data_IF_640346935677
#
_entry.id   IF_640346935677
#
_cell.length_a   1.000
_cell.length_b   1.000
_cell.length_c   1.000
_cell.angle_alpha   90.00
_cell.angle_beta   90.00
_cell.angle_gamma   90.00
#
_symmetry.space_group_name_H-M   'P 1'
#
loop_
_entity.id
_entity.type
_entity.pdbx_description
1 polymer ?
#
# COMPACT_ATOMS: atom_id res chain seq x y z
N UNK A 1 31.67 4.04 9.37
CA UNK A 1 31.06 3.64 8.31
C UNK A 1 30.21 1.96 9.02
N UNK A 2 29.18 1.51 8.27
CA UNK A 2 28.73 0.57 9.22
C UNK A 2 29.45 -1.21 8.75
N UNK A 3 30.40 -1.88 9.40
CA UNK A 3 31.01 -2.93 8.93
C UNK A 3 29.93 -4.42 8.10
N UNK A 4 30.46 -4.43 7.46
CA UNK A 4 29.33 -5.69 6.47
C UNK A 4 29.69 -6.81 7.35
N UNK A 5 29.29 -8.14 6.84
CA UNK A 5 29.42 -9.31 7.55
C UNK A 5 30.87 -9.78 7.53
N UNK A 6 31.59 -9.57 5.80
CA UNK A 6 32.79 -10.12 5.74
C UNK A 6 33.56 -9.43 6.58
N UNK A 7 33.70 -7.95 6.84
CA UNK A 7 35.05 -7.50 7.23
C UNK A 7 34.74 -7.61 8.81
N UNK A 8 34.22 -7.86 9.67
CA UNK A 8 33.61 -8.11 10.55
C UNK A 8 34.25 -10.01 10.83
N UNK A 9 34.10 -10.71 9.46
CA UNK A 9 35.16 -12.59 10.07
C UNK A 9 36.42 -11.61 9.38
N UNK A 10 36.84 -10.81 8.68
CA UNK A 10 37.97 -10.79 8.25
C UNK A 10 39.06 -9.83 10.02
N UNK A 11 38.49 -8.67 10.26
CA UNK A 11 38.56 -8.18 11.33
C UNK A 11 38.82 -9.57 12.72
N UNK A 12 38.11 -10.33 12.75
CA UNK A 12 38.43 -11.59 13.72
C UNK A 12 39.34 -12.77 13.09
N UNK A 13 39.72 -13.02 12.19
CA UNK A 13 40.64 -13.88 11.29
C UNK A 13 42.43 -13.25 11.36
N UNK A 14 42.43 -11.69 11.35
CA UNK A 14 43.38 -10.72 11.40
C UNK A 14 43.58 -10.79 12.80
N UNK A 15 42.62 -10.76 14.12
CA UNK A 15 43.11 -11.05 15.22
C UNK A 15 43.87 -12.23 15.70
N UNK A 16 43.35 -13.41 14.92
CA UNK A 16 43.68 -14.33 16.10
C UNK A 16 45.28 -14.77 15.13
N UNK A 17 45.59 -13.52 14.14
CA UNK A 17 47.00 -13.57 13.42
C UNK A 17 47.61 -12.77 14.14
N UNK A 18 47.31 -11.75 15.56
CA UNK A 18 47.72 -11.39 16.31
C UNK A 18 48.51 -9.67 16.04
N UNK A 19 47.03 -9.43 14.99
CA UNK A 19 47.31 -7.07 14.62
C UNK A 19 46.57 -7.08 15.79
N UNK A 20 46.94 -5.96 15.85
CA UNK A 20 46.83 -4.97 16.80
C UNK A 20 44.83 -4.03 16.69
N UNK A 21 44.21 -3.98 17.72
CA UNK A 21 43.36 -3.18 17.20
C UNK A 21 43.35 -2.17 16.79
N UNK A 22 44.19 -1.24 17.46
CA UNK A 22 44.79 0.45 16.62
C UNK A 22 44.72 0.04 14.94
N UNK A 23 45.65 -0.70 14.95
CA UNK A 23 46.02 -1.33 13.34
C UNK A 23 44.45 -2.01 12.80
N UNK A 24 43.69 -2.53 13.51
CA UNK A 24 42.45 -2.79 12.60
C UNK A 24 41.74 -1.70 12.59
N UNK A 25 41.34 -0.72 13.32
CA UNK A 25 40.55 0.51 13.45
C UNK A 25 40.96 1.11 12.48
N UNK A 26 42.23 1.11 11.87
CA UNK A 26 42.88 2.67 11.10
C UNK A 26 42.22 1.95 10.23
N UNK A 27 42.68 0.49 9.97
CA UNK A 27 42.59 0.05 8.22
C UNK A 27 40.97 -0.20 7.78
N UNK A 28 39.81 -0.63 9.07
CA UNK A 28 38.81 -0.58 8.60
C UNK A 28 37.59 1.05 8.83
N UNK A 29 38.31 1.83 9.29
CA UNK A 29 37.40 2.85 9.46
C UNK A 29 36.65 3.08 10.76
N UNK A 30 36.58 2.77 12.05
CA UNK A 30 35.94 1.99 12.93
C UNK A 30 36.51 2.24 14.16
N UNK A 31 35.81 2.24 14.90
CA UNK A 31 36.32 2.96 16.65
C UNK A 31 36.62 1.86 16.82
N UNK A 32 38.05 2.05 17.53
CA UNK A 32 38.69 1.05 18.43
C UNK A 32 37.46 0.36 18.77
N UNK A 33 36.82 0.35 19.85
CA UNK A 33 35.37 -0.03 20.52
C UNK A 33 35.26 -1.21 19.80
N UNK A 34 34.95 -0.68 18.43
CA UNK A 34 34.00 -1.56 18.00
C UNK A 34 34.51 -3.24 17.57
N UNK A 35 35.73 -3.46 17.00
CA UNK A 35 36.56 -4.29 16.73
C UNK A 35 36.53 -5.17 18.25
N UNK A 36 36.95 -4.60 19.27
CA UNK A 36 37.16 -4.79 20.73
C UNK A 36 36.05 -5.76 21.33
N UNK A 37 34.87 -5.00 20.93
CA UNK A 37 33.48 -5.52 21.34
C UNK A 37 32.90 -6.81 20.53
N UNK A 38 33.52 -6.48 19.55
CA UNK A 38 32.73 -7.64 18.59
C UNK A 38 34.26 -8.63 18.31
N UNK A 39 35.10 -9.06 18.52
CA UNK A 39 36.04 -10.16 19.10
C UNK A 39 35.43 -10.92 20.63
N UNK A 40 35.43 -10.08 21.46
CA UNK A 40 34.70 -10.23 22.67
C UNK A 40 32.99 -11.19 22.58
N UNK A 41 32.54 -10.95 21.73
CA UNK A 41 30.91 -11.47 21.39
C UNK A 41 31.36 -12.81 20.72
N UNK A 42 32.73 -12.57 19.49
CA UNK A 42 32.78 -13.81 19.07
C UNK A 42 33.38 -15.07 19.53
N UNK A 43 34.35 -14.91 20.53
CA UNK A 43 35.20 -15.54 21.46
C UNK A 43 34.04 -16.11 22.51
N UNK A 44 32.65 -15.84 22.78
CA UNK A 44 31.92 -16.40 23.77
C UNK A 44 30.87 -17.26 23.71
N UNK A 45 30.72 -16.55 21.77
CA UNK A 45 29.33 -17.33 21.09
C UNK A 45 29.46 -17.68 20.38
N UNK A 46 30.78 -17.64 19.46
CA UNK A 46 31.25 -17.87 18.34
C UNK A 46 30.60 -17.24 16.83
N UNK A 47 31.24 -17.32 15.58
CA UNK A 47 31.05 -16.28 14.66
C UNK A 47 29.84 -16.28 13.99
N UNK A 48 28.60 -17.02 14.29
CA UNK A 48 27.16 -16.77 14.06
C UNK A 48 26.88 -15.21 14.41
N UNK A 49 27.10 -15.42 15.34
CA UNK A 49 26.60 -13.89 16.08
C UNK A 49 26.74 -12.97 15.52
N UNK A 50 27.76 -12.78 14.75
CA UNK A 50 27.99 -11.61 13.16
C UNK A 50 27.31 -11.27 12.58
N UNK A 51 26.94 -12.83 12.41
CA UNK A 51 25.58 -12.87 11.12
C UNK A 51 24.46 -12.30 11.49
N UNK A 52 24.39 -10.65 11.59
CA UNK A 52 23.41 -9.80 11.51
C UNK A 52 22.61 -9.42 10.76
N UNK A 53 21.24 -10.85 10.68
CA UNK A 53 20.26 -10.48 9.62
C UNK A 53 19.04 -9.58 10.40
N UNK A 54 18.65 -8.55 10.22
CA UNK A 54 17.17 -7.55 10.06
C UNK A 54 16.19 -9.01 10.57
N UNK A 55 16.36 -9.30 12.03
CA UNK A 55 15.16 -10.02 12.20
C UNK A 55 14.09 -9.25 12.15
N UNK A 56 12.83 -9.47 11.09
CA UNK A 56 11.63 -8.73 10.74
C UNK A 56 10.32 -8.83 11.18
N UNK A 57 10.67 -9.82 12.19
CA UNK A 57 9.32 -10.87 12.54
C UNK A 57 10.14 -11.84 14.22
N UNK A 58 9.05 -11.42 14.99
CA UNK A 58 9.09 -12.03 16.26
C UNK A 58 8.19 -13.27 16.32
N UNK A 59 7.76 -14.76 16.47
CA UNK A 59 6.84 -15.54 16.99
C UNK A 59 5.84 -15.34 18.01
N UNK A 60 4.87 -15.06 18.60
CA UNK A 60 4.49 -15.46 19.68
C UNK A 60 5.04 -16.50 20.74
N UNK A 61 5.69 -17.82 20.08
CA UNK A 61 5.66 -18.71 21.07
C UNK A 61 7.30 -18.60 21.46
N UNK A 62 8.13 -17.80 20.76
CA UNK A 62 9.58 -16.92 20.82
C UNK A 62 9.40 -16.08 22.10
N UNK A 63 8.38 -15.04 21.64
CA UNK A 63 8.79 -14.00 23.00
C UNK A 63 7.51 -14.56 24.10
N UNK A 64 6.92 -15.27 24.29
CA UNK A 64 6.36 -16.33 25.61
C UNK A 64 7.54 -16.69 26.42
N UNK A 65 8.35 -17.79 25.39
CA UNK A 65 9.72 -18.36 26.29
C UNK A 65 10.75 -17.35 26.63
N UNK A 66 10.82 -15.91 25.75
CA UNK A 66 12.13 -14.20 26.57
C UNK A 66 10.98 -14.34 27.83
N UNK A 67 9.68 -14.40 27.93
CA UNK A 67 8.74 -13.74 29.15
C UNK A 67 9.21 -14.58 30.33
N UNK A 68 9.21 -15.69 30.12
CA UNK A 68 9.01 -17.15 31.07
C UNK A 68 10.26 -16.86 31.59
N UNK A 69 11.36 -16.94 30.98
CA UNK A 69 12.90 -16.83 31.52
C UNK A 69 13.30 -15.68 32.13
N UNK A 70 12.51 -14.70 31.94
CA UNK A 70 13.14 -13.15 32.58
C UNK A 70 11.63 -13.08 33.61
N UNK A 71 10.46 -13.56 33.81
CA UNK A 71 9.80 -13.26 34.84
C UNK A 71 9.58 -14.65 35.76
N UNK A 72 9.60 -15.27 34.90
CA UNK A 72 9.76 -16.81 35.92
C UNK A 72 11.15 -17.06 36.48
N UNK A 73 12.56 -17.52 35.81
CA UNK A 73 13.64 -17.33 35.72
C UNK A 73 14.35 -16.48 36.31
N UNK A 74 13.75 -15.32 36.46
CA UNK A 74 14.19 -14.26 37.20
C UNK A 74 15.61 -13.94 36.38
N UNK A 75 16.43 -14.29 35.26
CA UNK A 75 17.20 -14.12 34.51
C UNK A 75 17.25 -12.51 34.15
N UNK A 76 18.75 -12.48 34.18
CA UNK A 76 18.84 -10.66 33.61
C UNK A 76 18.59 -10.44 31.93
N UNK A 77 17.65 -9.45 31.72
CA UNK A 77 17.07 -9.40 30.39
C UNK A 77 18.67 -9.18 29.97
N UNK A 78 19.26 -8.68 30.00
CA UNK A 78 20.74 -8.19 28.94
C UNK A 78 21.24 -9.90 28.72
N UNK A 79 21.42 -10.79 29.61
CA UNK A 79 21.65 -12.20 29.33
C UNK A 79 21.33 -12.83 28.46
N UNK A 80 19.65 -13.13 28.79
CA UNK A 80 18.39 -13.33 28.03
C UNK A 80 18.55 -13.08 26.93
N UNK A 81 18.49 -12.08 26.43
CA UNK A 81 19.11 -11.65 25.26
C UNK A 81 20.27 -11.85 24.41
N UNK A 82 21.36 -12.03 25.06
CA UNK A 82 22.61 -12.81 24.49
C UNK A 82 21.96 -13.78 24.39
N UNK A 83 22.20 -14.85 25.15
CA UNK A 83 22.07 -16.18 25.28
C UNK A 83 21.32 -16.85 23.81
N UNK A 84 19.81 -15.87 23.74
CA UNK A 84 19.49 -16.32 22.90
C UNK A 84 19.98 -16.14 20.61
N UNK A 85 21.04 -15.13 21.09
CA UNK A 85 22.09 -15.18 19.60
C UNK A 85 21.36 -15.22 18.33
N UNK A 86 20.29 -14.76 17.82
CA UNK A 86 19.43 -14.96 17.17
C UNK A 86 18.41 -13.38 17.24
N UNK A 87 19.76 -12.52 16.90
CA UNK A 87 18.88 -10.61 16.40
C UNK A 87 18.42 -10.22 17.17
N UNK A 88 18.29 -10.27 18.75
CA UNK A 88 17.66 -9.14 19.48
C UNK A 88 18.66 -8.36 19.70
N UNK A 89 18.84 -7.15 18.47
CA UNK A 89 19.51 -6.31 18.74
C UNK A 89 18.64 -5.35 20.14
N UNK A 90 18.98 -5.25 20.85
CA UNK A 90 18.46 -4.25 22.00
C UNK A 90 17.67 -4.78 22.96
N UNK A 91 18.42 -4.72 24.09
CA UNK A 91 17.37 -4.73 25.76
C UNK A 91 16.29 -3.88 25.49
N UNK A 92 16.30 -2.24 24.75
CA UNK A 92 14.90 -1.89 25.00
C UNK A 92 14.21 -2.91 24.56
N UNK A 93 13.69 -3.39 23.18
CA UNK A 93 12.94 -4.13 22.77
C UNK A 93 12.11 -5.19 23.53
N UNK A 94 13.12 -6.05 24.39
CA UNK A 94 12.52 -6.90 25.31
C UNK A 94 11.76 -6.04 26.69
N UNK A 95 12.13 -5.07 26.84
CA UNK A 95 11.55 -4.27 28.08
C UNK A 95 10.53 -3.94 27.53
N UNK A 96 10.51 -3.06 26.44
CA UNK A 96 9.13 -2.41 25.67
C UNK A 96 8.08 -4.16 25.36
N UNK A 97 8.56 -5.10 25.28
CA UNK A 97 7.57 -5.99 25.24
C UNK A 97 7.03 -6.39 26.50
N UNK A 98 8.03 -6.79 27.38
CA UNK A 98 7.22 -6.86 28.79
C UNK A 98 6.51 -5.67 29.43
N UNK A 99 7.07 -4.29 28.93
CA UNK A 99 5.54 -3.57 29.08
C UNK A 99 4.50 -3.62 28.89
N UNK A 100 4.34 -3.84 27.62
CA UNK A 100 3.16 -4.00 26.88
C UNK A 100 2.33 -5.51 27.48
N UNK A 101 3.40 -6.49 27.65
CA UNK A 101 2.62 -7.92 27.95
C UNK A 101 1.78 -7.12 29.34
N UNK A 102 2.30 -6.39 30.30
CA UNK A 102 1.80 -6.39 31.62
C UNK A 102 0.60 -5.02 31.60
N UNK A 103 1.02 -4.43 30.75
CA UNK A 103 -0.43 -3.73 30.00
C UNK A 103 -1.56 -4.34 29.73
N UNK A 104 -1.34 -5.33 28.63
CA UNK A 104 -2.62 -6.36 28.00
C UNK A 104 -2.92 -7.66 29.00
N UNK A 105 -2.73 -7.43 30.82
CA UNK A 105 -3.11 -8.53 31.13
C UNK A 105 -2.68 -9.90 30.99
N UNK A 106 -1.27 -9.74 30.32
CA UNK A 106 -0.75 -11.20 30.11
C UNK A 106 -1.38 -11.92 29.03
N UNK A 107 -1.47 -11.06 28.15
CA UNK A 107 -2.06 -11.77 26.66
C UNK A 107 -0.88 -10.99 25.73
N UNK A 108 -0.54 -12.00 24.34
CA UNK A 108 0.25 -12.07 23.71
C UNK A 108 -0.36 -11.49 22.79
N UNK A 109 -0.50 -10.44 22.56
CA UNK A 109 -1.16 -9.65 21.30
C UNK A 109 -0.53 -9.73 20.02
N UNK A 110 -0.70 -10.35 18.72
CA UNK A 110 0.01 -10.30 17.59
C UNK A 110 -0.57 -9.04 16.84
N UNK A 111 0.33 -8.47 16.76
CA UNK A 111 0.03 -7.14 15.50
C UNK A 111 0.08 -7.35 14.05
N UNK A 112 -1.03 -8.14 13.27
CA UNK A 112 -0.99 -8.33 12.00
C UNK A 112 0.08 -7.21 11.04
N UNK A 113 0.50 -7.40 10.40
CA UNK A 113 1.69 -6.21 9.55
C UNK A 113 0.93 -5.95 8.38
N UNK A 114 0.81 -4.55 8.65
CA UNK A 114 0.19 -3.78 7.25
C UNK A 114 -0.25 -2.35 7.99
N UNK A 115 -0.29 -1.78 6.70
CA UNK A 115 -1.11 -0.39 6.64
C UNK A 115 -2.40 -1.13 7.25
N UNK A 116 -2.94 -0.54 8.00
CA UNK A 116 -4.17 -0.83 8.62
C UNK A 116 -5.30 -0.08 7.22
N UNK A 117 -6.23 -1.00 6.43
CA UNK A 117 -6.71 -0.89 5.36
C UNK A 117 -6.79 1.07 5.48
N UNK A 118 -7.07 2.02 4.17
CA UNK A 118 -7.05 2.92 4.55
C UNK A 118 -8.40 3.45 4.50
N UNK A 119 -9.09 2.48 4.41
CA UNK A 119 -10.79 2.36 4.58
C UNK A 119 -10.94 1.93 6.06
N UNK A 120 -10.00 1.58 6.98
CA UNK A 120 -10.19 1.75 7.98
C UNK A 120 -9.12 2.31 8.64
N UNK A 121 -9.13 3.49 8.53
CA UNK A 121 -8.77 4.44 9.32
C UNK A 121 -10.25 4.49 10.38
N UNK A 122 -9.82 4.31 11.84
CA UNK A 122 -11.08 4.26 12.63
C UNK A 122 -12.27 5.52 12.13
N UNK A 123 -13.39 5.24 11.94
CA UNK A 123 -14.26 6.12 10.90
C UNK A 123 -13.90 7.32 11.48
N UNK A 124 -13.55 8.21 10.43
CA UNK A 124 -12.73 9.30 11.10
C UNK A 124 -14.04 10.29 10.84
N UNK A 125 -14.95 10.63 12.05
CA UNK A 125 -16.38 11.02 12.03
C UNK A 125 -16.27 12.06 11.02
N UNK A 126 -16.21 12.01 9.81
CA UNK A 126 -16.55 12.94 8.88
C UNK A 126 -17.55 14.14 9.83
N UNK A 127 -17.18 15.18 10.70
CA UNK A 127 -17.57 15.77 11.38
C UNK A 127 -17.31 16.47 12.78
N UNK A 128 -17.31 17.32 13.04
CA UNK A 128 -17.02 18.28 13.65
C UNK A 128 -16.76 17.50 14.97
N UNK A 129 -15.54 18.36 16.17
CA UNK A 129 -15.54 17.46 17.54
C UNK A 129 -16.40 17.00 18.30
N UNK A 130 -16.84 15.79 19.08
CA UNK A 130 -17.99 15.76 20.01
C UNK A 130 -18.27 17.13 20.64
N UNK A 131 -17.48 17.86 20.95
CA UNK A 131 -17.99 19.31 22.07
C UNK A 131 -18.64 20.32 20.59
N UNK A 132 -17.95 20.32 19.39
CA UNK A 132 -18.44 21.08 18.44
C UNK A 132 -20.07 20.80 18.07
N UNK A 133 -19.93 19.88 18.27
CA UNK A 133 -21.74 18.94 17.79
C UNK A 133 -22.47 19.18 18.96
N UNK A 134 -22.07 19.18 20.13
CA UNK A 134 -22.76 19.72 21.25
C UNK A 134 -23.05 20.98 21.41
N UNK A 135 -22.56 22.08 21.16
CA UNK A 135 -22.10 23.14 20.97
C UNK A 135 -23.29 24.02 19.72
N UNK A 136 -23.48 22.83 18.63
CA UNK A 136 -24.46 23.28 17.19
C UNK A 136 -25.66 22.54 18.01
N UNK A 137 -25.88 21.68 18.53
CA UNK A 137 -27.40 21.01 19.20
C UNK A 137 -27.56 22.32 20.71
N UNK A 138 -26.99 22.49 21.31
CA UNK A 138 -26.89 23.91 22.18
C UNK A 138 -27.80 25.03 21.39
N UNK A 139 -27.20 25.28 20.35
CA UNK A 139 -27.19 27.25 19.78
C UNK A 139 -28.89 26.33 19.03
N UNK A 140 -28.70 25.32 17.92
CA UNK A 140 -30.39 24.83 17.76
C UNK A 140 -31.32 25.36 19.07
N UNK A 141 -31.11 24.52 19.87
CA UNK A 141 -32.39 24.60 21.65
C UNK A 141 -32.09 25.92 21.71
N UNK A 142 -31.26 27.14 21.94
CA UNK A 142 -31.72 28.16 22.01
C UNK A 142 -32.53 29.42 21.72
N UNK A 143 -32.05 28.86 19.76
CA UNK A 143 -32.65 29.58 19.04
C UNK A 143 -34.10 29.08 18.97
N UNK A 144 -34.19 27.75 20.03
CA UNK A 144 -35.83 27.04 20.06
C UNK A 144 -36.29 28.09 21.27
N UNK A 145 -35.70 28.43 22.11
CA UNK A 145 -36.08 29.18 23.46
C UNK A 145 -35.74 28.61 24.23
N UNK A 146 -34.92 27.82 24.38
CA UNK A 146 -34.43 26.99 26.08
C UNK A 146 -33.27 27.62 26.44
N UNK A 147 -33.36 27.67 27.73
CA UNK A 147 -32.45 28.49 28.86
C UNK A 147 -30.94 27.99 28.69
N UNK A 148 -29.98 28.79 27.86
CA UNK A 148 -28.88 28.45 27.55
C UNK A 148 -28.17 27.71 29.42
N UNK A 149 -28.13 28.32 29.88
CA UNK A 149 -27.64 28.01 31.80
C UNK A 149 -28.06 26.46 31.79
N UNK A 150 -28.87 25.82 31.30
CA UNK A 150 -29.33 24.60 31.54
C UNK A 150 -28.80 23.75 30.18
N UNK A 151 -28.49 24.14 29.54
CA UNK A 151 -28.12 23.42 28.30
C UNK A 151 -26.88 23.36 28.35
N UNK A 152 -26.30 24.20 28.60
CA UNK A 152 -24.88 24.01 29.44
C UNK A 152 -24.27 23.17 30.45
N UNK A 153 -25.14 22.95 31.09
CA UNK A 153 -25.08 22.41 32.81
C UNK A 153 -25.41 20.08 31.69
N UNK A 154 -26.20 20.34 30.81
CA UNK A 154 -26.92 18.76 31.04
C UNK A 154 -25.58 18.28 29.95
N UNK A 155 -25.10 19.84 28.78
CA UNK A 155 -24.26 18.84 27.76
C UNK A 155 -22.47 18.83 28.64
N UNK A 156 -22.57 19.30 30.18
CA UNK A 156 -21.68 19.40 30.47
C UNK A 156 -19.62 20.15 29.98
N UNK A 157 -21.02 21.49 29.40
CA UNK A 157 -19.70 22.42 28.51
C UNK A 157 -19.79 23.81 29.67
N UNK A 158 -18.82 24.43 29.31
CA UNK A 158 -18.04 25.75 30.16
C UNK A 158 -19.00 26.54 29.38
N UNK A 159 -19.35 27.71 30.04
CA UNK A 159 -20.28 29.32 29.11
C UNK A 159 -19.57 29.76 28.28
N UNK A 160 -18.12 29.57 28.92
CA UNK A 160 -17.02 30.47 27.69
C UNK A 160 -16.82 29.69 26.34
N UNK A 161 -17.00 28.73 26.44
CA UNK A 161 -17.03 27.49 25.30
C UNK A 161 -17.95 27.94 24.31
N UNK A 162 -19.31 28.47 24.87
CA UNK A 162 -20.24 28.75 24.02
C UNK A 162 -20.09 30.45 23.30
N UNK A 163 -19.68 31.20 24.02
CA UNK A 163 -19.83 32.44 23.68
C UNK A 163 -18.37 32.44 23.10
N UNK A 164 -17.06 32.09 22.77
CA UNK A 164 -15.82 31.51 22.13
C UNK A 164 -16.33 31.69 20.92
N UNK A 165 -17.56 30.32 20.56
CA UNK A 165 -17.55 29.78 19.17
C UNK A 165 -18.52 30.81 18.60
N UNK A 166 -19.42 31.31 19.35
CA UNK A 166 -20.73 32.59 18.66
C UNK A 166 -19.45 33.84 18.17
N UNK A 167 -18.84 34.02 19.07
CA UNK A 167 -17.42 35.57 18.33
C UNK A 167 -16.78 34.47 17.43
N UNK A 168 -16.65 33.59 16.95
CA UNK A 168 -15.84 33.03 16.17
C UNK A 168 -16.96 32.78 15.11
N UNK A 169 -18.02 32.18 15.34
CA UNK A 169 -18.96 32.62 13.98
C UNK A 169 -19.85 33.97 13.91
N UNK A 170 -19.97 34.48 14.13
CA UNK A 170 -20.28 36.34 14.22
C UNK A 170 -18.88 36.99 13.90
N UNK A 171 -17.89 36.54 13.63
CA UNK A 171 -16.94 37.31 12.43
C UNK A 171 -17.26 36.94 11.13
N UNK A 172 -17.09 38.19 10.49
CA UNK A 172 -16.79 38.64 9.17
C UNK A 172 -16.29 37.34 8.66
N UNK A 173 -16.73 36.68 7.43
CA UNK A 173 -16.01 35.52 6.54
C UNK A 173 -14.78 36.48 6.07
N UNK A 174 -13.76 36.33 6.48
CA UNK A 174 -12.35 37.11 5.77
C UNK A 174 -12.09 36.66 4.28
N UNK A 175 -12.69 35.53 4.07
CA UNK A 175 -12.42 34.92 2.58
C UNK A 175 -13.47 35.09 2.25
N UNK A 176 -14.51 36.23 1.91
CA UNK A 176 -16.00 36.07 1.82
C UNK A 176 -15.41 36.54 -0.44
N UNK A 177 -14.40 37.85 -0.31
CA UNK A 177 -14.36 38.22 -1.62
C UNK A 177 -13.49 37.18 -2.34
N UNK A 178 -12.70 36.63 -1.96
CA UNK A 178 -11.75 35.80 -2.16
C UNK A 178 -13.05 34.50 -2.56
N UNK A 179 -13.78 34.08 -2.14
CA UNK A 179 -14.51 32.72 -2.56
C UNK A 179 -15.43 33.36 -3.61
N UNK A 180 -15.94 34.67 -3.34
CA UNK A 180 -16.81 35.28 -4.88
C UNK A 180 -16.13 35.02 -5.91
N UNK A 181 -15.04 35.63 -6.00
CA UNK A 181 -13.97 36.09 -7.08
C UNK A 181 -13.70 34.22 -7.79
N UNK A 182 -13.60 32.95 -6.91
CA UNK A 182 -12.93 31.83 -7.38
C UNK A 182 -14.53 31.37 -7.60
N UNK A 183 -15.60 32.07 -7.45
CA UNK A 183 -16.99 31.34 -8.13
C UNK A 183 -17.34 31.78 -9.51
N UNK A 184 -16.24 33.65 -9.01
CA UNK A 184 -16.89 33.95 -10.77
C UNK A 184 -15.80 33.04 -11.64
N UNK A 185 -14.95 33.04 -11.39
CA UNK A 185 -13.78 32.48 -12.61
C UNK A 185 -14.04 30.54 -12.51
N UNK A 186 -14.34 30.21 -11.54
CA UNK A 186 -15.22 28.72 -11.80
C UNK A 186 -16.37 29.01 -13.01
N UNK A 187 -17.55 30.03 -13.00
CA UNK A 187 -18.20 29.73 -13.67
C UNK A 187 -18.20 30.33 -14.97
N UNK A 188 -16.95 30.88 -15.12
CA UNK A 188 -16.55 31.62 -16.53
C UNK A 188 -15.71 30.21 -17.15
N UNK A 189 -15.29 29.51 -16.70
CA UNK A 189 -14.45 28.55 -17.34
C UNK A 189 -15.29 27.42 -16.92
N UNK A 190 -16.47 27.19 -16.83
CA UNK A 190 -17.49 26.09 -16.99
C UNK A 190 -17.38 24.73 -16.10
N UNK A 191 -16.45 25.23 -15.24
CA UNK A 191 -16.43 24.38 -13.74
C UNK A 191 -14.99 23.23 -14.10
N UNK A 192 -14.43 23.84 -15.47
CA UNK A 192 -13.40 22.69 -15.54
C UNK A 192 -11.95 23.24 -15.25
N UNK A 193 -11.67 24.27 -14.40
CA UNK A 193 -10.30 24.71 -13.58
C UNK A 193 -10.37 24.25 -12.14
N UNK A 194 -9.58 23.34 -12.16
CA UNK A 194 -8.83 23.04 -10.68
C UNK A 194 -8.42 23.90 -10.01
N UNK A 195 -8.50 23.74 -8.44
CA UNK A 195 -7.18 24.15 -7.64
C UNK A 195 -6.01 24.87 -8.14
N UNK A 196 -5.45 24.21 -9.04
CA UNK A 196 -4.25 24.80 -9.61
C UNK A 196 -3.94 26.05 -10.79
N UNK A 197 -4.95 25.84 -11.75
CA UNK A 197 -5.75 26.65 -12.98
C UNK A 197 -6.29 27.91 -12.12
N UNK A 198 -7.14 27.56 -10.88
CA UNK A 198 -7.68 28.75 -10.44
C UNK A 198 -6.75 29.88 -9.68
N UNK A 199 -5.71 28.79 -8.92
CA UNK A 199 -4.44 29.42 -8.57
C UNK A 199 -3.86 30.98 -9.70
N UNK A 200 -3.64 30.13 -10.50
CA UNK A 200 -2.75 30.88 -12.03
C UNK A 200 -3.48 32.25 -11.81
N UNK A 201 -5.32 31.86 -12.34
CA UNK A 201 -6.31 33.11 -12.82
C UNK A 201 -5.93 34.08 -11.71
N UNK A 202 -5.95 33.49 -10.51
CA UNK A 202 -6.30 34.20 -9.50
C UNK A 202 -5.23 35.12 -8.94
N UNK A 203 -3.72 34.67 -9.69
CA UNK A 203 -2.74 35.43 -9.86
C UNK A 203 -2.63 36.61 -10.89
N UNK A 204 -3.28 36.12 -11.81
CA UNK A 204 -3.71 37.42 -13.16
C UNK A 204 -4.68 38.57 -12.32
N UNK A 205 -5.82 38.20 -11.97
CA UNK A 205 -6.48 38.62 -11.17
C UNK A 205 -5.75 39.91 -9.96
N UNK A 206 -4.78 39.90 -10.05
CA UNK A 206 -3.96 40.54 -8.50
C UNK A 206 -3.95 39.87 -7.60
N UNK A 207 -4.68 38.89 -7.08
CA UNK A 207 -5.05 38.33 -5.91
C UNK A 207 -3.71 37.24 -5.54
N UNK A 208 -2.82 37.40 -3.83
CA UNK A 208 -1.43 36.82 -4.06
C UNK A 208 -2.04 35.53 -2.85
N UNK A 209 -2.21 34.71 -3.50
CA UNK A 209 -3.34 33.73 -2.33
C UNK A 209 -2.17 32.71 -2.98
N UNK A 210 -1.78 31.57 -1.81
CA UNK A 210 -1.61 29.97 -1.86
C UNK A 210 -2.36 29.54 -2.24
N UNK A 211 -2.20 28.75 -3.38
CA UNK A 211 -2.75 27.17 -3.58
C UNK A 211 -3.59 26.70 -2.70
N UNK A 212 -3.07 26.07 -1.87
CA UNK A 212 -3.47 25.50 -0.72
C UNK A 212 -4.41 26.01 0.11
N UNK A 213 -4.69 27.23 -0.01
CA UNK A 213 -5.95 28.16 0.43
C UNK A 213 -7.04 28.08 -0.31
N UNK A 214 -6.64 28.58 -1.28
CA UNK A 214 -7.93 28.20 -2.85
C UNK A 214 -8.50 26.96 -3.08
N UNK A 215 -7.42 25.53 -2.68
CA UNK A 215 -7.90 24.02 -2.94
C UNK A 215 -9.08 24.40 -1.35
N UNK A 216 -8.38 24.79 -0.54
CA UNK A 216 -9.47 24.76 1.20
C UNK A 216 -10.88 25.24 0.45
N UNK A 217 -10.69 26.34 -0.02
CA UNK A 217 -12.07 27.10 -0.55
C UNK A 217 -12.75 26.09 -1.56
N UNK A 218 -12.46 26.03 -2.30
CA UNK A 218 -12.73 25.57 -2.91
C UNK A 218 -13.54 24.08 -2.63
N UNK A 219 -12.71 23.38 -1.56
CA UNK A 219 -13.19 22.10 -1.04
C UNK A 219 -14.46 22.46 0.36
N UNK A 220 -14.65 23.92 0.59
CA UNK A 220 -15.52 24.05 1.58
C UNK A 220 -16.96 24.48 0.75
N UNK A 221 -16.88 25.25 -0.54
CA UNK A 221 -17.84 25.62 -1.49
C UNK A 221 -18.24 24.76 -2.20
N UNK A 222 -17.66 23.38 -2.08
CA UNK A 222 -17.36 22.00 -2.57
C UNK A 222 -17.86 21.91 -4.26
N UNK A 223 -16.82 22.99 -5.21
CA UNK A 223 -16.57 23.16 -6.48
C UNK A 223 -15.07 21.99 -6.64
N UNK A 224 -15.51 21.52 -7.49
CA UNK A 224 -14.48 20.30 -7.95
C UNK A 224 -14.58 20.41 -9.20
N UNK A 225 -13.16 20.31 -10.14
CA UNK A 225 -12.99 20.30 -11.87
C UNK A 225 -13.31 19.10 -12.28
N UNK A 226 -14.21 19.13 -12.84
CA UNK A 226 -14.39 17.88 -14.48
C UNK A 226 -13.26 17.99 -14.89
N UNK A 227 -12.83 16.48 -14.48
CA UNK A 227 -12.05 15.65 -14.80
C UNK A 227 -12.12 14.56 -15.80
N UNK A 228 -11.56 14.98 -16.92
CA UNK A 228 -11.83 13.43 -18.02
C UNK A 228 -10.65 12.79 -18.01
N UNK A 229 -11.25 11.17 -17.62
CA UNK A 229 -9.82 10.36 -17.64
C UNK A 229 -9.29 10.47 -19.01
N UNK A 230 -8.53 10.00 -18.87
CA UNK A 230 -7.14 9.53 -20.27
C UNK A 230 -7.33 8.49 -20.34
N UNK A 231 -8.13 8.00 -21.63
CA UNK A 231 -7.77 6.71 -22.58
C UNK A 231 -6.70 6.48 -22.41
N UNK A 232 -6.03 5.33 -22.25
CA UNK A 232 -4.96 4.49 -22.42
C UNK A 232 -4.98 4.05 -23.55
N UNK A 233 -4.31 4.60 -24.74
CA UNK A 233 -4.57 3.88 -26.03
C UNK A 233 -3.61 2.70 -26.60
N UNK A 234 -2.36 2.88 -26.00
CA UNK A 234 -1.29 1.84 -26.03
C UNK A 234 -2.09 0.35 -25.28
N UNK A 235 -2.81 0.48 -24.51
CA UNK A 235 -3.11 -0.71 -24.12
C UNK A 235 -3.89 -1.19 -24.76
N UNK A 236 -4.78 -0.32 -25.44
CA UNK A 236 -6.48 -0.73 -26.47
C UNK A 236 -5.76 -1.35 -27.31
N UNK A 237 -4.91 -0.64 -28.25
CA UNK A 237 -3.73 -1.48 -29.33
C UNK A 237 -3.36 -2.63 -29.35
N UNK A 238 -2.59 -3.10 -27.89
CA UNK A 238 -2.37 -4.14 -27.57
C UNK A 238 -3.31 -5.55 -27.18
N UNK A 239 -4.42 -5.22 -26.51
CA UNK A 239 -5.66 -5.90 -26.35
C UNK A 239 -6.14 -6.33 -28.42
N UNK A 240 -6.34 -5.28 -28.76
CA UNK A 240 -7.11 -5.14 -30.45
C UNK A 240 -5.66 -6.38 -31.21
N UNK A 241 -4.88 -6.51 -31.17
CA UNK A 241 -3.54 -7.11 -31.55
C UNK A 241 -3.79 -8.91 -31.16
N UNK A 242 -4.04 -8.69 -29.38
CA UNK A 242 -3.93 -9.60 -28.79
C UNK A 242 -5.31 -10.63 -29.41
N UNK A 243 -6.58 -10.05 -29.54
CA UNK A 243 -8.00 -10.46 -30.09
C UNK A 243 -7.33 -11.19 -31.25
N UNK A 244 -6.85 -10.39 -32.31
CA UNK A 244 -6.66 -10.53 -33.73
C UNK A 244 -5.72 -12.31 -33.60
N UNK A 245 -4.56 -12.25 -32.99
CA UNK A 245 -3.70 -13.46 -32.79
C UNK A 245 -4.88 -14.52 -32.31
N UNK A 246 -5.61 -14.10 -31.56
CA UNK A 246 -6.60 -15.54 -30.85
C UNK A 246 -7.26 -15.75 -32.03
N UNK A 247 -8.18 -15.13 -32.69
CA UNK A 247 -9.02 -15.49 -33.92
C UNK A 247 -7.90 -16.31 -34.36
N UNK A 248 -6.97 -15.37 -35.17
CA UNK A 248 -6.23 -16.38 -36.25
C UNK A 248 -6.19 -17.83 -35.60
N UNK A 249 -5.30 -18.03 -34.71
CA UNK A 249 -4.98 -19.53 -34.21
C UNK A 249 -5.96 -20.21 -33.98
N UNK A 250 -7.00 -19.75 -33.56
CA UNK A 250 -7.98 -20.63 -33.58
C UNK A 250 -8.76 -20.94 -34.82
N UNK A 251 -8.51 -19.91 -35.60
CA UNK A 251 -8.63 -20.41 -37.60
C UNK A 251 -7.66 -21.25 -37.85
N UNK A 252 -6.45 -21.32 -37.83
CA UNK A 252 -4.91 -22.57 -37.94
C UNK A 252 -5.67 -23.50 -37.31
N UNK A 253 -5.72 -23.71 -36.27
CA UNK A 253 -6.47 -24.94 -35.54
C UNK A 253 -7.60 -25.97 -36.41
N UNK A 254 -8.53 -24.56 -36.28
CA UNK A 254 -9.65 -25.62 -37.05
C UNK A 254 -8.63 -26.27 -38.52
N UNK A 255 -8.15 -25.69 -39.41
CA UNK A 255 -7.91 -26.05 -40.55
C UNK A 255 -7.03 -27.26 -40.61
N UNK A 256 -6.36 -27.54 -39.70
CA UNK A 256 -4.91 -28.54 -39.35
C UNK A 256 -6.16 -29.62 -38.88
N UNK A 257 -7.62 -29.64 -38.22
CA UNK A 257 -8.26 -30.24 -38.03
C UNK A 257 -8.53 -31.40 -39.21
N UNK A 258 -9.32 -30.02 -39.88
CA UNK A 258 -9.62 -31.10 -41.22
C UNK A 258 -8.90 -31.27 -41.70
N UNK A 259 -7.56 -30.95 -42.07
CA UNK A 259 -6.45 -31.93 -42.93
C UNK A 259 -6.11 -32.69 -42.05
N UNK A 260 -6.12 -32.84 -40.68
CA UNK A 260 -5.66 -34.34 -40.30
C UNK A 260 -6.92 -35.31 -40.66
N UNK A 261 -7.71 -34.28 -40.59
CA UNK A 261 -9.72 -35.82 -40.73
C UNK A 261 -9.58 -36.08 -42.12
N UNK A 262 -9.30 -35.21 -43.14
CA UNK A 262 -8.77 -35.42 -44.56
C UNK A 262 -7.65 -36.30 -45.10
N UNK A 263 -6.55 -36.77 -44.28
CA UNK A 263 -5.59 -37.33 -44.35
C UNK A 263 -6.19 -39.00 -43.94
N UNK A 264 -6.54 -39.18 -42.55
CA UNK A 264 -7.53 -40.16 -42.04
C UNK A 264 -8.07 -40.74 -43.07
N UNK A 265 -8.96 -40.12 -43.29
CA UNK A 265 -10.18 -40.58 -44.37
C UNK A 265 -9.41 -41.01 -45.56
N UNK A 266 -8.62 -40.24 -46.50
CA UNK A 266 -7.66 -40.74 -47.60
C UNK A 266 -6.75 -41.98 -47.24
N UNK A 267 -6.07 -42.69 -45.91
CA UNK A 267 -5.90 -43.69 -45.29
C UNK A 267 -6.54 -44.47 -45.51
N UNK A 268 -8.16 -44.54 -44.82
CA UNK A 268 -9.02 -45.96 -44.80
C UNK A 268 -9.17 -45.57 -46.30
N UNK A 269 -9.47 -44.69 -46.99
CA UNK A 269 -9.88 -45.57 -48.56
C UNK A 269 -8.77 -46.52 -49.29
N UNK A 270 -7.29 -46.20 -48.80
CA UNK A 270 -6.66 -46.58 -49.55
C UNK A 270 -6.26 -47.65 -48.68
N UNK A 271 -6.39 -48.16 -47.06
CA UNK A 271 -6.75 -49.19 -46.34
C UNK A 271 -7.93 -50.45 -46.96
N UNK A 272 -8.50 -49.83 -47.35
CA UNK A 272 -10.05 -50.76 -47.93
C UNK A 272 -9.82 -51.24 -49.42
N UNK A 273 -8.92 -50.34 -50.39
CA UNK A 273 -8.38 -50.78 -51.26
C UNK A 273 -7.91 -51.95 -51.36
N UNK A 274 -6.70 -51.80 -50.59
CA UNK A 274 -5.80 -52.48 -50.64
C UNK A 274 -6.27 -54.13 -49.73
N UNK A 275 -7.22 -54.17 -49.31
CA UNK A 275 -8.22 -55.68 -48.77
C UNK A 275 -8.85 -55.89 -49.90
N UNK A 276 -9.11 -56.55 -50.95
CA UNK A 276 -9.50 -57.14 -51.76
C UNK A 276 -10.97 -57.43 -51.64
N UNK A 277 -12.40 -56.28 -52.15
CA UNK A 277 -13.42 -56.58 -51.79
C UNK A 277 -14.04 -55.62 -52.99
N UNK A 278 -14.61 -56.22 -53.88
CA UNK A 278 -15.10 -55.24 -55.01
C UNK A 278 -16.88 -54.58 -54.07
N UNK A 279 -16.72 -53.79 -53.75
CA UNK A 279 -18.00 -52.51 -53.59
C UNK A 279 -17.49 -51.57 -54.31
N UNK A 280 -18.19 -51.62 -55.47
CA UNK A 280 -18.09 -50.37 -56.34
C UNK A 280 -19.31 -49.76 -56.38
N UNK A 281 -20.27 -49.56 -55.32
CA UNK A 281 -21.66 -48.68 -56.21
C UNK A 281 -21.52 -47.62 -54.57
N UNK A 282 -22.04 -46.25 -54.97
CA UNK A 282 -22.64 -45.21 -54.02
C UNK A 282 -21.76 -44.39 -53.16
N UNK A 283 -20.54 -44.00 -53.56
CA UNK A 283 -19.97 -42.86 -53.17
C UNK A 283 -18.92 -41.79 -54.21
N UNK A 284 -19.41 -42.09 -54.92
CA UNK A 284 -18.98 -40.67 -56.03
C UNK A 284 -20.08 -40.04 -56.36
N UNK A 285 -21.36 -39.72 -55.14
CA UNK A 285 -22.37 -38.91 -55.37
C UNK A 285 -21.81 -37.63 -54.20
N UNK A 286 -21.13 -37.68 -53.74
CA UNK A 286 -20.61 -36.40 -52.89
C UNK A 286 -18.96 -36.09 -52.82
N UNK A 287 -18.81 -35.82 -54.31
CA UNK A 287 -17.65 -35.60 -54.76
C UNK A 287 -17.64 -34.08 -55.52
N UNK A 288 -19.25 -33.12 -55.23
CA UNK A 288 -19.18 -31.94 -55.77
C UNK A 288 -20.58 -31.70 -54.78
N UNK A 289 -20.23 -30.38 -54.45
CA UNK A 289 -20.84 -29.02 -53.17
C UNK A 289 -20.09 -28.94 -51.67
N UNK A 290 -19.62 -28.10 -52.11
CA UNK A 290 -18.80 -27.17 -50.54
C UNK A 290 -17.36 -26.27 -50.81
N UNK A 291 -16.92 -26.46 -52.21
CA UNK A 291 -16.27 -24.82 -51.66
C UNK A 291 -17.53 -23.55 -52.12
N UNK A 292 -18.07 -23.21 -50.99
CA UNK A 292 -18.81 -21.87 -50.74
C UNK A 292 -17.48 -20.56 -50.54
N UNK A 293 -17.28 -20.12 -51.82
CA UNK A 293 -16.29 -18.83 -51.70
C UNK A 293 -17.39 -17.95 -50.71
N UNK A 294 -16.65 -17.31 -49.91
CA UNK A 294 -17.11 -15.90 -48.73
C UNK A 294 -16.75 -15.31 -49.14
N UNK A 295 -16.16 -14.30 -50.21
CA UNK A 295 -15.67 -13.38 -50.49
C UNK A 295 -15.98 -12.15 -49.03
N UNK A 296 -15.46 -12.36 -47.95
CA UNK A 296 -15.79 -11.21 -47.34
C UNK A 296 -14.57 -9.72 -47.98
N UNK A 297 -15.84 -9.16 -49.06
CA UNK A 297 -15.65 -7.49 -48.89
C UNK A 297 -15.58 -6.97 -47.50
N UNK A 298 -14.32 -6.20 -47.63
CA UNK A 298 -14.24 -5.11 -46.63
C UNK A 298 -14.76 -3.49 -47.41
N UNK A 299 -15.62 -3.20 -46.59
CA UNK A 299 -15.89 -1.69 -46.85
C UNK A 299 -15.83 -1.04 -45.76
#
# INVERSE_FOLDING_TARGET
MKLTYEDKVQIYELRKQGKSFKRLSNQFGVNISDPKYMVKLIDRYGINIVKKGKIRYHSPKFKREMFDKVLLEGCAQQSVCLDYGYGLSNQRLLNNWIVQYKKNGYTIVEKKRGKVPKKVKRARRQGRSLTARKEETAREMVVGGFRLDLLLETARLPQSTYYYQEKRLGGLDKDKELKAEIQSIYCEHKGNYGYRRMTLELRNCSFIVNHKKVQRLMKVAVLTARIHRKRNILHNKERLARKQRISFNASLKHQNQWESATQMRQSLIFQVANRGSYINTVFSSLFIVGKGDSAFHVT
#
